data_IF_042532139398
#
_entry.id   IF_042532139398
#
_cell.length_a   1.000
_cell.length_b   1.000
_cell.length_c   1.000
_cell.angle_alpha   90.00
_cell.angle_beta   90.00
_cell.angle_gamma   90.00
#
_symmetry.space_group_name_H-M   'P 1'
#
loop_
_entity.id
_entity.type
_entity.pdbx_description
1 polymer ?
#
# COMPACT_ATOMS: atom_id res chain seq x y z
N UNK A 1 0.60 -11.97 -25.27
CA UNK A 1 1.51 -10.58 -24.65
C UNK A 1 0.78 -9.76 -23.54
N UNK A 2 1.81 -9.40 -22.73
CA UNK A 2 2.12 -8.49 -21.79
C UNK A 2 0.99 -7.42 -21.95
N UNK A 3 -0.05 -6.73 -20.78
CA UNK A 3 -0.98 -5.61 -20.86
C UNK A 3 0.43 -4.93 -20.77
N UNK A 4 -0.20 -3.22 -21.34
CA UNK A 4 1.04 -2.41 -21.48
C UNK A 4 1.04 -2.08 -19.73
N UNK A 5 2.49 -0.96 -19.86
CA UNK A 5 2.84 -0.99 -18.44
C UNK A 5 2.00 0.53 -18.60
N UNK A 6 1.36 0.54 -16.97
CA UNK A 6 0.98 1.97 -16.89
C UNK A 6 1.89 2.90 -16.95
N UNK A 7 1.39 4.67 -17.50
CA UNK A 7 2.54 5.16 -18.26
C UNK A 7 3.45 5.38 -17.48
N UNK A 8 3.09 5.80 -15.92
CA UNK A 8 4.00 5.68 -14.90
C UNK A 8 5.34 4.66 -15.01
N UNK A 9 4.82 3.45 -14.81
CA UNK A 9 5.96 2.57 -14.74
C UNK A 9 6.93 2.22 -15.97
N UNK A 10 6.07 2.68 -17.42
CA UNK A 10 6.91 2.85 -18.60
C UNK A 10 8.00 4.11 -18.53
N UNK A 11 7.47 4.92 -17.96
CA UNK A 11 8.75 6.50 -17.48
C UNK A 11 9.90 6.01 -16.62
N UNK A 12 9.35 5.27 -15.43
CA UNK A 12 10.26 4.64 -14.45
C UNK A 12 11.58 3.49 -15.78
N UNK A 13 10.99 2.95 -16.04
CA UNK A 13 11.84 1.93 -16.91
C UNK A 13 12.92 2.55 -18.24
N UNK A 14 12.30 3.46 -18.91
CA UNK A 14 13.04 4.13 -19.56
C UNK A 14 13.92 5.49 -18.94
N UNK A 15 13.69 5.85 -18.40
CA UNK A 15 14.50 6.99 -17.74
C UNK A 15 15.01 6.36 -16.54
N UNK A 16 15.31 5.62 -15.98
CA UNK A 16 16.20 5.03 -14.47
C UNK A 16 17.42 4.41 -15.99
N UNK A 17 17.50 4.07 -16.55
CA UNK A 17 18.93 3.44 -17.42
C UNK A 17 20.06 4.87 -18.52
N UNK A 18 19.26 5.90 -18.05
CA UNK A 18 19.96 7.29 -18.72
C UNK A 18 20.41 7.89 -17.52
N UNK A 19 20.20 7.66 -16.13
CA UNK A 19 20.69 8.06 -14.52
C UNK A 19 22.29 7.37 -14.45
N UNK A 20 23.22 8.16 -13.92
CA UNK A 20 24.08 7.93 -13.44
C UNK A 20 23.78 7.05 -11.93
N UNK A 21 25.01 5.83 -12.63
CA UNK A 21 24.75 4.68 -11.41
C UNK A 21 25.13 4.91 -9.95
N UNK A 22 25.92 6.13 -9.97
CA UNK A 22 26.88 6.35 -9.08
C UNK A 22 26.18 7.45 -8.08
N UNK A 23 25.43 8.10 -8.51
CA UNK A 23 24.27 8.41 -7.67
C UNK A 23 23.10 8.20 -7.32
N UNK A 24 22.68 8.76 -6.54
CA UNK A 24 21.02 8.15 -5.64
C UNK A 24 20.12 8.64 -6.81
N UNK A 25 19.54 7.62 -7.22
CA UNK A 25 18.21 7.74 -7.83
C UNK A 25 16.36 8.25 -7.11
N UNK A 26 16.10 9.59 -6.78
CA UNK A 26 15.04 9.49 -6.40
C UNK A 26 13.58 9.47 -6.71
N UNK A 27 12.39 8.70 -6.45
CA UNK A 27 12.06 8.96 -7.48
C UNK A 27 10.43 9.42 -6.37
N UNK A 28 9.94 10.75 -6.96
CA UNK A 28 9.32 11.38 -5.69
C UNK A 28 7.36 11.01 -5.98
N UNK A 29 7.12 10.83 -4.72
CA UNK A 29 5.38 11.06 -5.10
C UNK A 29 4.96 9.87 -5.53
N UNK A 30 5.67 8.63 -5.26
CA UNK A 30 5.25 7.01 -5.75
C UNK A 30 5.19 6.21 -3.83
N UNK A 31 3.72 5.57 -3.96
CA UNK A 31 3.97 4.81 -2.62
C UNK A 31 3.46 3.71 -2.85
N UNK A 32 2.66 3.45 -3.95
CA UNK A 32 2.07 2.05 -3.97
C UNK A 32 3.06 0.70 -4.07
N UNK A 33 3.28 -0.02 -2.85
CA UNK A 33 4.41 -1.33 -2.83
C UNK A 33 4.10 -1.55 -4.20
N UNK A 34 3.63 -1.71 -5.13
CA UNK A 34 3.76 -2.45 -6.68
C UNK A 34 4.24 -1.73 -7.16
N UNK A 35 4.04 -0.29 -7.37
CA UNK A 35 4.97 0.43 -7.79
C UNK A 35 6.16 0.94 -7.39
N UNK A 36 6.26 0.76 -6.08
CA UNK A 36 7.71 0.88 -5.18
C UNK A 36 8.70 -0.79 -5.80
N UNK A 37 7.46 -1.62 -5.86
CA UNK A 37 8.89 -2.90 -5.97
C UNK A 37 9.16 -2.85 -8.10
N UNK A 38 8.15 -2.04 -8.54
CA UNK A 38 8.78 -1.86 -10.26
C UNK A 38 9.94 -1.38 -10.09
N UNK A 39 9.92 -0.18 -9.23
CA UNK A 39 10.70 1.25 -9.36
C UNK A 39 12.24 0.55 -8.93
N UNK A 40 12.01 -0.17 -7.85
CA UNK A 40 13.46 -0.80 -7.26
C UNK A 40 14.03 -1.85 -8.02
N UNK A 41 13.13 -2.78 -8.60
CA UNK A 41 13.69 -3.72 -9.79
C UNK A 41 14.01 -2.68 -11.10
N UNK A 42 13.87 -1.75 -11.30
CA UNK A 42 14.33 -0.54 -12.26
C UNK A 42 15.56 0.06 -11.97
N UNK A 43 16.11 -0.03 -10.80
CA UNK A 43 17.77 0.80 -9.94
C UNK A 43 17.11 2.30 -9.07
N UNK A 44 15.85 2.13 -8.83
CA UNK A 44 15.30 3.54 -8.44
C UNK A 44 15.82 3.08 -6.60
N UNK A 45 16.57 4.13 -5.79
CA UNK A 45 16.87 4.17 -4.24
C UNK A 45 16.12 4.43 -3.37
N UNK A 46 15.91 5.80 -3.60
CA UNK A 46 14.66 6.53 -2.81
C UNK A 46 13.21 6.88 -3.25
N UNK A 47 12.21 7.00 -2.07
CA UNK A 47 11.23 7.10 -2.62
C UNK A 47 10.65 8.17 -1.52
N UNK A 48 9.53 8.97 -1.79
CA UNK A 48 8.82 9.95 -0.73
C UNK A 48 7.15 9.54 -1.27
N UNK A 49 6.75 9.42 -0.06
CA UNK A 49 5.11 9.09 -0.87
C UNK A 49 3.49 9.76 0.56
N UNK A 50 2.84 10.31 0.24
CA UNK A 50 2.21 10.79 1.79
C UNK A 50 0.93 9.75 1.91
N UNK A 51 1.08 8.66 0.73
CA UNK A 51 -0.10 7.28 0.84
C UNK A 51 -0.35 6.84 2.03
N UNK A 52 1.36 6.17 3.18
CA UNK A 52 0.81 5.52 3.90
C UNK A 52 0.02 6.09 5.11
N UNK A 53 0.07 7.71 5.11
CA UNK A 53 -0.58 8.55 6.38
C UNK A 53 -1.45 8.86 6.11
N UNK A 54 -2.00 9.43 4.63
CA UNK A 54 -3.10 9.80 4.24
C UNK A 54 -3.86 8.79 4.45
N UNK A 55 -3.51 7.34 3.99
CA UNK A 55 -4.67 6.65 4.14
C UNK A 55 -4.87 5.96 5.61
N UNK A 56 -4.07 5.78 6.27
CA UNK A 56 -3.79 5.52 7.18
C UNK A 56 -4.91 6.28 8.68
N UNK A 57 -4.77 7.70 8.16
CA UNK A 57 -6.09 8.54 8.66
C UNK A 57 -7.06 8.68 8.26
N UNK A 58 -7.55 7.74 7.41
CA UNK A 58 -8.82 7.41 6.67
C UNK A 58 -9.37 6.31 6.72
N UNK A 59 -8.53 5.19 7.42
CA UNK A 59 -8.58 3.38 7.98
C UNK A 59 -8.35 2.78 6.60
N UNK A 60 -8.04 3.56 5.69
CA UNK A 60 -7.68 2.30 5.10
C UNK A 60 -6.32 1.89 5.73
N UNK A 61 -5.77 0.40 5.88
CA UNK A 61 -4.72 -0.35 6.64
C UNK A 61 -4.16 -1.23 5.78
N UNK A 62 -2.90 -0.61 5.98
CA UNK A 62 -2.03 -2.14 4.86
C UNK A 62 -1.82 -3.33 6.34
N UNK A 63 -1.88 -4.54 5.53
CA UNK A 63 -1.56 -5.73 6.12
C UNK A 63 -0.58 -6.60 5.32
N UNK A 64 0.14 -7.80 5.82
CA UNK A 64 0.64 -8.46 4.84
C UNK A 64 -0.19 -9.51 4.10
N UNK A 65 -1.61 -9.25 4.71
CA UNK A 65 -2.71 -10.31 3.72
C UNK A 65 -3.69 -9.66 3.02
N UNK A 66 -3.52 -8.20 2.65
CA UNK A 66 -3.76 -7.01 1.99
C UNK A 66 -4.08 -6.00 2.68
N UNK A 67 -4.58 -4.89 2.21
CA UNK A 67 -5.31 -3.89 2.78
C UNK A 67 -6.49 -4.07 3.57
N UNK A 68 -7.20 -2.96 4.25
CA UNK A 68 -8.14 -3.23 5.18
C UNK A 68 -9.16 -2.15 5.56
N UNK A 69 -10.02 -1.86 4.44
CA UNK A 69 -10.93 -0.92 5.26
C UNK A 69 -11.30 -0.84 6.29
N UNK A 70 -10.74 -0.52 7.76
CA UNK A 70 -11.36 -0.63 9.06
C UNK A 70 -12.82 -0.03 9.51
N UNK A 71 -13.64 0.71 8.81
CA UNK A 71 -14.94 0.90 8.97
C UNK A 71 -16.01 0.08 8.32
N UNK A 72 -15.43 -0.66 7.98
CA UNK A 72 -16.66 -1.77 7.26
C UNK A 72 -16.94 -2.92 8.32
N UNK A 73 -18.41 -2.94 8.80
CA UNK A 73 -19.45 -3.36 9.63
C UNK A 73 -18.16 -4.79 10.25
N UNK A 74 -17.76 -5.75 8.85
CA UNK A 74 -17.52 -6.82 9.72
C UNK A 74 -15.99 -6.94 10.65
N UNK A 75 -15.68 -5.59 10.77
CA UNK A 75 -14.86 -5.67 11.67
C UNK A 75 -15.21 -5.06 13.55
N UNK A 76 -16.69 -4.44 13.53
CA UNK A 76 -17.02 -4.58 14.66
C UNK A 76 -16.78 -4.88 16.04
N UNK A 77 -16.61 -6.87 15.88
CA UNK A 77 -16.49 -7.43 17.05
C UNK A 77 -15.42 -8.42 16.25
N UNK A 78 -14.32 -7.96 15.96
CA UNK A 78 -12.84 -8.57 15.72
C UNK A 78 -12.00 -8.47 16.69
N UNK A 79 -11.72 -8.87 17.12
CA UNK A 79 -10.98 -9.07 18.15
C UNK A 79 -9.33 -9.57 17.71
N UNK A 80 -9.03 -9.57 16.75
CA UNK A 80 -8.09 -9.88 16.24
C UNK A 80 -7.16 -8.51 15.77
N UNK A 81 -6.02 -8.68 15.85
CA UNK A 81 -4.91 -7.39 15.60
C UNK A 81 -5.03 -6.91 14.02
N UNK A 82 -4.85 -5.96 13.82
CA UNK A 82 -4.82 -5.74 12.24
C UNK A 82 -3.99 -6.41 11.48
N UNK A 83 -2.47 -7.11 11.80
CA UNK A 83 -1.25 -7.36 11.47
C UNK A 83 -1.10 -8.47 12.48
N UNK A 84 -0.75 -9.98 12.34
CA UNK A 84 -0.62 -10.29 13.46
C UNK A 84 0.95 -10.74 13.92
N UNK A 85 1.29 -10.44 12.60
CA UNK A 85 2.85 -10.30 12.52
C UNK A 85 3.75 -9.09 12.10
N UNK A 86 2.74 -7.70 12.35
CA UNK A 86 3.43 -6.54 12.48
C UNK A 86 3.67 -6.22 13.84
N UNK A 87 5.17 -5.79 14.50
CA UNK A 87 5.69 -5.57 15.48
C UNK A 87 5.61 -3.81 16.02
N UNK A 88 4.01 -3.39 15.27
CA UNK A 88 4.25 -2.12 16.06
C UNK A 88 3.34 -1.93 16.89
N UNK A 89 3.65 -0.90 17.70
CA UNK A 89 3.14 -0.72 19.27
C UNK A 89 1.27 -0.74 19.38
N UNK A 90 0.47 -0.19 18.00
CA UNK A 90 -0.95 -0.44 17.66
C UNK A 90 -1.45 -2.17 17.79
N UNK A 91 -0.84 -2.81 16.59
CA UNK A 91 -0.93 -4.33 16.07
C UNK A 91 -0.52 -5.14 17.92
N UNK A 92 -0.02 -4.79 18.63
CA UNK A 92 0.33 -5.58 20.13
C UNK A 92 -0.43 -4.87 21.18
N UNK A 93 -1.48 -4.00 20.73
CA UNK A 93 -2.02 -3.43 21.86
C UNK A 93 -3.67 -3.40 21.71
N UNK A 94 -4.21 -3.01 20.42
CA UNK A 94 -5.28 -2.77 19.47
C UNK A 94 -6.14 -3.75 19.07
N UNK A 95 -7.25 -3.95 19.02
CA UNK A 95 -8.03 -4.96 17.72
C UNK A 95 -8.52 -3.95 16.99
N UNK A 96 -8.88 -5.14 15.90
CA UNK A 96 -9.33 -4.45 14.87
C UNK A 96 -11.11 -3.81 15.11
N UNK A 97 -12.20 -4.64 15.77
CA UNK A 97 -13.38 -3.85 16.57
C UNK A 97 -12.68 -2.66 17.01
N UNK A 98 -12.10 -2.33 18.16
CA UNK A 98 -11.35 -1.54 18.60
C UNK A 98 -11.00 -0.59 18.23
N UNK A 99 -10.04 -0.18 16.67
CA UNK A 99 -10.12 0.37 15.98
C UNK A 99 -11.20 1.19 14.88
N UNK A 100 -12.12 -0.18 14.29
CA UNK A 100 -13.32 -0.07 13.83
C UNK A 100 -14.07 1.35 14.81
N UNK A 101 -14.61 0.61 16.21
CA UNK A 101 -15.20 1.65 16.85
C UNK A 101 -14.40 2.89 16.71
N UNK A 102 -13.21 3.67 17.38
CA UNK A 102 -12.22 5.29 17.06
C UNK A 102 -13.17 5.30 15.81
N UNK A 103 -12.66 4.48 14.73
CA UNK A 103 -12.87 5.42 13.26
C UNK A 103 -13.90 5.87 12.88
N UNK A 104 -14.80 5.09 13.60
CA UNK A 104 -16.52 5.18 13.68
C UNK A 104 -17.02 6.26 14.17
N UNK A 105 -16.71 6.65 15.49
CA UNK A 105 -16.65 7.56 16.31
C UNK A 105 -16.57 8.99 15.84
N UNK A 106 -15.06 9.07 14.91
CA UNK A 106 -14.32 9.67 14.96
C UNK A 106 -13.34 10.29 15.37
N UNK A 107 -13.02 9.54 16.74
CA UNK A 107 -11.75 9.79 17.20
C UNK A 107 -10.63 10.25 16.34
N UNK A 108 -9.69 11.22 17.16
CA UNK A 108 -8.70 11.36 16.43
C UNK A 108 -7.20 10.56 16.42
N UNK A 109 -7.63 10.24 17.67
CA UNK A 109 -6.50 9.08 18.19
C UNK A 109 -6.42 8.07 17.18
N UNK A 110 -7.89 7.52 16.55
CA UNK A 110 -7.71 6.49 15.11
C UNK A 110 -6.94 6.83 14.07
N UNK A 111 -6.74 7.82 13.93
CA UNK A 111 -5.83 8.93 12.97
C UNK A 111 -4.64 8.53 13.04
N UNK A 112 -4.18 8.74 14.50
CA UNK A 112 -3.08 8.30 14.29
C UNK A 112 -2.27 7.37 15.05
N UNK A 113 -3.44 6.33 15.34
CA UNK A 113 -3.01 4.84 15.20
C UNK A 113 -3.04 3.90 14.04
N UNK A 114 -3.85 4.68 12.77
CA UNK A 114 -3.86 4.15 11.38
C UNK A 114 -2.20 4.68 10.70
N UNK A 115 -2.13 6.00 11.07
CA UNK A 115 -0.95 6.11 10.54
C UNK A 115 0.30 5.59 11.18
N UNK A 116 0.55 5.30 12.29
CA UNK A 116 2.05 4.41 12.89
C UNK A 116 2.03 2.83 12.50
N UNK A 117 0.86 2.42 11.77
CA UNK A 117 0.85 0.89 11.61
C UNK A 117 0.93 0.96 10.23
N UNK A 118 0.47 2.02 9.58
CA UNK A 118 0.67 1.89 7.77
C UNK A 118 2.46 2.36 7.45
N UNK A 119 3.06 3.65 8.17
CA UNK A 119 4.18 3.42 8.42
C UNK A 119 5.03 2.49 8.51
N UNK A 120 4.94 2.05 9.45
CA UNK A 120 5.36 0.66 10.14
C UNK A 120 5.39 -0.35 9.18
N UNK A 121 4.34 -1.14 8.56
CA UNK A 121 4.46 -1.66 7.40
C UNK A 121 5.17 -1.16 6.31
N UNK A 122 5.18 0.09 5.89
CA UNK A 122 5.93 0.62 4.48
C UNK A 122 7.29 0.15 5.01
N UNK A 123 8.32 1.03 6.65
CA UNK A 123 9.46 0.65 6.84
C UNK A 123 9.58 -0.75 7.05
N UNK A 124 8.88 -1.56 7.18
CA UNK A 124 9.30 -2.91 7.33
C UNK A 124 9.64 -3.84 5.50
N UNK A 125 8.84 -2.86 4.28
CA UNK A 125 8.54 -3.28 3.42
C UNK A 125 10.05 -2.86 2.63
N UNK A 126 10.75 -1.78 3.02
CA UNK A 126 11.70 -1.25 2.93
C UNK A 126 13.12 -1.93 3.16
N UNK A 127 12.93 -2.47 4.37
CA UNK A 127 13.77 -3.27 4.93
C UNK A 127 14.00 -4.56 4.46
N UNK A 128 12.88 -5.11 4.10
CA UNK A 128 13.09 -6.27 3.16
C UNK A 128 13.06 -6.10 1.87
N UNK A 129 13.26 -4.88 1.06
CA UNK A 129 13.69 -4.78 0.05
C UNK A 129 14.97 -4.71 -0.04
N UNK A 130 15.87 -3.86 1.22
CA UNK A 130 17.10 -3.62 1.43
C UNK A 130 18.22 -4.95 1.85
N UNK A 131 17.63 -5.97 2.07
CA UNK A 131 17.83 -7.26 2.22
C UNK A 131 17.90 -8.03 1.23
N UNK A 132 16.44 -7.55 0.42
CA UNK A 132 16.47 -8.62 -0.92
C UNK A 132 17.40 -8.39 -2.22
N UNK A 133 17.72 -7.05 -1.94
CA UNK A 133 18.76 -6.35 -3.32
C UNK A 133 20.13 -6.98 -2.46
N UNK A 134 20.71 -6.81 -1.43
CA UNK A 134 21.85 -7.43 -1.07
C UNK A 134 22.13 -8.83 -1.17
N UNK A 135 20.90 -9.44 -1.22
CA UNK A 135 20.95 -10.78 -1.39
C UNK A 135 20.65 -11.40 -3.16
N UNK A 136 20.75 -10.48 -4.01
CA UNK A 136 20.14 -10.92 -5.39
C UNK A 136 18.93 -11.41 -5.58
N UNK A 137 18.02 -11.37 -4.53
CA UNK A 137 16.75 -11.51 -4.44
C UNK A 137 15.35 -10.98 -4.68
N UNK A 138 15.46 -9.80 -5.03
CA UNK A 138 13.74 -8.78 -5.58
C UNK A 138 12.88 -9.43 -6.46
N UNK A 139 13.48 -10.42 -6.80
CA UNK A 139 12.45 -10.88 -8.19
C UNK A 139 11.00 -12.18 -6.62
N UNK A 140 11.57 -12.26 -5.89
CA UNK A 140 11.46 -13.02 -4.30
C UNK A 140 10.70 -12.18 -3.44
N UNK A 141 11.05 -10.88 -3.31
CA UNK A 141 10.17 -9.89 -2.61
C UNK A 141 9.17 -9.68 -3.44
N UNK A 142 8.92 -9.26 -4.66
CA UNK A 142 8.44 -9.01 -6.17
C UNK A 142 7.21 -9.77 -5.59
N UNK A 143 7.21 -11.49 -5.48
CA UNK A 143 6.81 -12.42 -5.38
C UNK A 143 5.48 -12.47 -3.95
N UNK A 144 6.32 -12.33 -3.16
CA UNK A 144 5.62 -12.41 -1.86
C UNK A 144 4.90 -11.01 -1.34
N UNK A 145 4.80 -9.83 -2.15
CA UNK A 145 4.26 -8.83 -1.90
C UNK A 145 3.37 -8.53 -3.03
N UNK A 146 3.30 -8.79 -4.06
CA UNK A 146 2.06 -8.93 -5.41
C UNK A 146 1.41 -9.31 -4.62
N UNK A 147 0.83 -10.69 -3.88
CA UNK A 147 0.18 -11.71 -3.77
C UNK A 147 -0.47 -10.69 -2.89
N UNK A 148 -0.09 -9.82 -1.82
CA UNK A 148 -0.70 -8.54 -0.95
C UNK A 148 -1.18 -7.60 -1.29
N UNK A 149 -0.86 -7.10 -2.50
CA UNK A 149 -1.16 -5.90 -2.85
C UNK A 149 -2.43 -5.89 -3.66
N UNK A 150 -2.98 -7.12 -4.21
CA UNK A 150 -3.62 -7.41 -5.44
C UNK A 150 -5.44 -6.98 -4.53
N UNK A 151 -5.76 -6.37 -3.65
CA UNK A 151 -7.05 -6.23 -3.11
C UNK A 151 -7.12 -4.60 -2.78
N UNK A 152 -5.64 -3.83 -2.74
CA UNK A 152 -5.56 -2.84 -2.65
C UNK A 152 -6.19 -1.78 -3.92
N UNK A 153 -6.24 -2.01 -5.56
CA UNK A 153 -6.60 -1.76 -6.15
C UNK A 153 -7.67 -2.21 -6.63
N UNK A 154 -8.20 -2.98 -6.09
CA UNK A 154 -10.03 -3.41 -6.09
C UNK A 154 -10.73 -2.45 -5.47
N UNK A 155 -10.06 -1.52 -4.17
CA UNK A 155 -10.81 -0.53 -3.48
C UNK A 155 -10.40 1.27 -3.64
N UNK A 156 -9.27 0.78 -4.32
CA UNK A 156 -9.05 2.39 -4.88
C UNK A 156 -9.76 3.06 -6.22
N UNK A 157 -10.83 2.17 -6.84
CA UNK A 157 -11.83 2.10 -7.62
C UNK A 157 -13.22 2.25 -7.84
N UNK A 158 -14.28 2.72 -6.73
CA UNK A 158 -15.39 2.81 -7.22
C UNK A 158 -16.09 3.10 -7.83
N UNK A 159 -15.34 4.07 -8.97
CA UNK A 159 -15.98 4.43 -10.17
C UNK A 159 -15.98 3.86 -11.31
N UNK A 160 -16.45 2.75 -11.82
CA UNK A 160 -16.50 2.36 -12.96
C UNK A 160 -17.68 0.77 -12.78
N UNK A 161 -18.43 1.08 -13.51
CA UNK A 161 -19.89 0.68 -13.91
C UNK A 161 -21.14 0.86 -13.14
N UNK A 162 -21.39 2.09 -13.31
CA UNK A 162 -23.35 2.34 -13.91
C UNK A 162 -22.78 2.42 -14.89
N UNK A 163 -23.48 1.42 -15.87
CA UNK A 163 -24.00 1.25 -17.89
C UNK A 163 -25.16 2.31 -17.72
N UNK A 164 -25.34 3.20 -18.13
CA UNK A 164 -26.50 3.98 -18.56
C UNK A 164 -27.14 2.81 -19.56
N UNK A 165 -27.89 2.49 -19.04
CA UNK A 165 -29.41 2.15 -19.78
C UNK A 165 -30.06 3.09 -20.80
N UNK A 166 -29.73 3.48 -21.84
CA UNK A 166 -30.35 4.76 -23.13
C UNK A 166 -32.10 4.59 -22.47
N UNK A 167 -32.20 6.08 -22.04
CA UNK A 167 -33.63 6.34 -21.77
C UNK A 167 -34.33 6.52 -22.94
N UNK A 168 -35.36 5.48 -23.13
CA UNK A 168 -36.40 5.50 -24.77
C UNK A 168 -36.99 7.09 -24.52
N UNK A 169 -36.91 7.71 -25.30
CA UNK A 169 -38.14 8.69 -25.38
C UNK A 169 -39.22 8.23 -25.85
N UNK A 170 -40.34 8.38 -25.43
CA UNK A 170 -41.64 8.43 -25.68
C UNK A 170 -42.49 9.86 -25.65
#
# INVERSE_FOLDING_TARGET
MSPPLAPRRAAVQWTTPCLPETRVRYLMGVGTIPDMLHAIACGVDLFDCVLPARNGRHGLLYTREGALRIKNARFRDDARPLDPECGCPVCGRLSRGFLHHLFRAGELSAAVYGTIHNLRVFLDFMGEAREAIAAFRVADLSRRWASRSADVHRSENPVAVESQEPRSRS
#
